data_IF_562441926961
#
_entry.id   IF_562441926961
#
_cell.length_a   1.000
_cell.length_b   1.000
_cell.length_c   1.000
_cell.angle_alpha   90.00
_cell.angle_beta   90.00
_cell.angle_gamma   90.00
#
_symmetry.space_group_name_H-M   'P 1'
#
loop_
_entity.id
_entity.type
_entity.pdbx_description
1 polymer ?
#
# COMPACT_ATOMS: atom_id res chain seq x y z
N UNK A 1 -4.69 -13.08 7.91
CA UNK A 1 -3.35 -12.36 7.76
C UNK A 1 -3.57 -11.15 6.00
N UNK A 2 -3.10 -11.79 5.67
CA UNK A 2 -4.05 -11.12 4.22
C UNK A 2 -5.46 -10.74 4.31
N UNK A 3 -5.83 -11.64 4.32
CA UNK A 3 -7.74 -11.74 4.45
C UNK A 3 -7.71 -10.08 5.89
N UNK A 4 -7.18 -10.02 6.01
CA UNK A 4 -7.16 -8.76 7.31
C UNK A 4 -7.27 -7.66 6.77
N UNK A 5 -6.66 -6.66 5.35
CA UNK A 5 -6.11 -6.05 4.49
C UNK A 5 -7.87 -5.51 4.42
N UNK A 6 -8.06 -4.39 4.37
CA UNK A 6 -9.29 -3.87 4.62
C UNK A 6 -9.49 -2.34 3.54
N UNK A 7 -10.27 -2.09 2.94
CA UNK A 7 -10.56 -0.97 2.73
C UNK A 7 -10.02 0.21 3.33
N UNK A 8 -9.72 1.65 3.55
CA UNK A 8 -9.61 2.84 3.75
C UNK A 8 -8.14 2.60 4.93
N UNK A 9 -7.60 1.28 4.83
CA UNK A 9 -6.59 1.51 6.18
C UNK A 9 -5.41 2.20 5.36
N UNK A 10 -4.46 2.57 6.23
CA UNK A 10 -2.66 3.25 5.87
C UNK A 10 -2.30 1.90 5.87
N UNK A 11 -1.49 1.97 5.02
CA UNK A 11 -0.30 1.45 4.15
C UNK A 11 0.91 2.16 4.77
N UNK A 12 2.05 1.38 5.73
CA UNK A 12 3.17 2.08 6.06
C UNK A 12 4.32 1.45 6.18
N UNK A 13 5.14 2.11 5.18
CA UNK A 13 6.91 1.93 5.37
C UNK A 13 6.98 1.12 6.73
N UNK A 14 8.44 0.35 6.77
CA UNK A 14 9.11 -0.24 7.67
C UNK A 14 9.94 0.97 8.94
N UNK A 15 10.23 1.94 7.95
CA UNK A 15 10.38 3.06 8.77
C UNK A 15 9.32 4.09 9.22
N UNK A 16 8.18 3.83 9.19
CA UNK A 16 7.23 4.16 9.48
C UNK A 16 6.48 5.13 8.42
N UNK A 17 7.12 5.34 7.71
CA UNK A 17 6.39 6.62 6.75
C UNK A 17 5.12 6.24 5.88
N UNK A 18 3.93 6.72 5.66
CA UNK A 18 3.26 6.53 5.17
C UNK A 18 3.11 6.59 3.49
N UNK A 19 2.04 5.49 3.14
CA UNK A 19 2.52 4.90 1.47
C UNK A 19 0.98 5.43 0.88
N UNK A 20 0.56 5.23 1.41
CA UNK A 20 -0.91 5.68 1.03
C UNK A 20 -2.10 4.48 1.36
N UNK A 21 -3.42 4.68 1.14
CA UNK A 21 -4.29 4.30 1.64
C UNK A 21 -5.07 3.23 0.65
N UNK A 22 -5.44 2.07 1.16
CA UNK A 22 -6.15 0.50 0.73
C UNK A 22 -7.35 1.24 -0.16
N UNK A 23 -7.54 0.80 -1.36
CA UNK A 23 -8.53 1.00 -2.28
C UNK A 23 -9.15 -0.47 -1.90
N UNK A 24 -8.38 -1.63 -2.49
CA UNK A 24 -9.18 -2.78 -2.96
C UNK A 24 -7.74 -3.55 -2.82
N UNK A 25 -7.80 -4.76 -2.50
CA UNK A 25 -6.93 -6.26 -2.95
C UNK A 25 -7.71 -6.73 -3.99
N UNK A 26 -7.05 -6.75 -5.28
CA UNK A 26 -7.23 -7.77 -6.26
C UNK A 26 -5.76 -8.18 -6.94
N UNK A 27 -5.92 -9.30 -7.46
CA UNK A 27 -4.81 -10.04 -8.33
C UNK A 27 -3.35 -10.22 -7.72
N UNK A 28 -3.52 -10.14 -6.34
CA UNK A 28 -2.29 -10.62 -5.51
C UNK A 28 -1.47 -8.77 -5.83
N UNK A 29 -1.93 -8.11 -5.76
CA UNK A 29 -1.67 -6.55 -5.62
C UNK A 29 -2.83 -5.53 -4.80
N UNK A 30 -2.24 -4.63 -3.85
CA UNK A 30 -3.17 -4.14 -3.17
C UNK A 30 -3.28 -2.56 -4.33
N UNK A 31 -4.14 -2.26 -4.52
CA UNK A 31 -4.50 -0.84 -5.31
C UNK A 31 -5.22 0.00 -4.16
N UNK A 32 -3.81 1.20 -4.19
CA UNK A 32 -4.05 2.24 -3.52
C UNK A 32 -5.03 3.35 -3.83
N UNK A 33 -5.73 4.13 -2.51
CA UNK A 33 -6.96 5.01 -3.28
C UNK A 33 -5.83 6.10 -3.97
N UNK A 34 -7.30 6.75 -4.99
CA UNK A 34 -6.37 8.03 -6.11
C UNK A 34 -6.59 9.34 -5.54
N UNK A 35 -7.42 9.27 -4.46
CA UNK A 35 -7.52 10.46 -3.54
C UNK A 35 -6.85 10.33 -2.40
N UNK A 36 -5.54 10.59 -2.37
CA UNK A 36 -4.68 10.42 -1.74
C UNK A 36 -3.26 11.66 -2.07
N UNK A 37 -2.69 12.64 -1.14
CA UNK A 37 -1.51 13.35 -1.42
C UNK A 37 -0.34 12.50 -1.72
N UNK A 38 -0.48 11.18 -1.00
CA UNK A 38 1.11 10.23 -0.90
C UNK A 38 0.79 9.53 -1.79
N UNK A 39 -0.28 9.54 -2.67
CA UNK A 39 -0.03 8.43 -4.19
C UNK A 39 -0.18 9.58 -5.51
N UNK A 40 -0.21 11.00 -5.16
CA UNK A 40 -0.05 11.82 -6.18
C UNK A 40 -1.31 11.67 -6.89
N UNK A 41 -2.51 11.44 -6.30
CA UNK A 41 -3.43 11.59 -6.47
C UNK A 41 -4.13 10.13 -8.08
N UNK A 42 -3.47 9.53 -7.88
CA UNK A 42 -3.28 8.15 -9.00
C UNK A 42 -3.36 6.96 -8.28
N UNK A 43 -4.14 6.23 -8.74
CA UNK A 43 -4.01 4.50 -8.41
C UNK A 43 -2.84 4.19 -8.60
N UNK A 44 -1.97 3.61 -7.58
CA UNK A 44 -0.93 2.83 -7.10
C UNK A 44 -1.07 1.86 -7.12
N UNK A 45 0.03 0.55 -7.72
CA UNK A 45 -0.52 -0.95 -7.45
C UNK A 45 1.14 -1.51 -6.56
N UNK A 46 0.84 -2.10 -5.57
CA UNK A 46 1.44 -2.36 -4.60
C UNK A 46 1.70 -4.32 -4.56
N UNK A 47 2.59 -5.21 -4.64
CA UNK A 47 2.54 -6.65 -4.24
C UNK A 47 2.14 -7.00 -3.15
N UNK A 48 1.04 -7.71 -2.84
CA UNK A 48 1.03 -8.09 -1.66
C UNK A 48 2.11 -8.74 -1.40
N UNK A 49 3.10 -9.27 -1.91
CA UNK A 49 4.67 -9.63 -1.35
C UNK A 49 5.37 -9.07 -0.27
N UNK A 50 5.16 -7.72 -0.70
CA UNK A 50 5.79 -6.94 0.61
C UNK A 50 5.19 -6.77 1.88
N UNK A 51 4.11 -6.59 2.14
CA UNK A 51 3.02 -6.98 3.51
C UNK A 51 3.95 -7.64 4.11
N UNK A 52 4.41 -6.99 5.40
CA UNK A 52 5.28 -8.11 6.26
C UNK A 52 3.95 -8.59 7.74
N UNK A 53 2.75 -7.95 8.00
CA UNK A 53 2.13 -7.64 8.94
C UNK A 53 0.89 -6.84 8.96
N UNK A 54 -0.56 -6.89 9.71
CA UNK A 54 -1.49 -6.34 9.23
C UNK A 54 -2.07 -5.85 10.93
N UNK A 55 -2.15 -5.42 10.92
CA UNK A 55 -2.61 -4.81 12.53
C UNK A 55 -4.00 -3.80 12.06
N UNK A 56 -3.91 -2.78 12.69
CA UNK A 56 -4.84 -1.25 12.16
C UNK A 56 -3.97 -1.17 10.91
N UNK A 57 -3.06 -1.29 10.59
CA UNK A 57 -2.41 -0.73 8.73
C UNK A 57 -1.86 -1.47 8.74
N UNK A 58 -1.56 -1.98 7.20
CA UNK A 58 -0.49 -2.37 6.30
C UNK A 58 1.10 -2.61 6.40
N UNK A 59 1.55 -2.95 6.73
CA UNK A 59 3.00 -2.85 7.53
C UNK A 59 3.74 -3.69 6.18
N UNK A 60 4.67 -3.04 5.24
CA UNK A 60 5.32 -3.56 4.09
C UNK A 60 6.82 -3.78 4.83
N UNK A 61 7.31 -4.24 4.29
CA UNK A 61 9.04 -4.64 4.08
C UNK A 61 9.97 -3.50 3.59
N UNK A 62 9.40 -2.55 2.81
CA UNK A 62 10.07 -1.32 2.00
C UNK A 62 10.23 -0.02 3.10
N UNK A 63 10.70 0.93 2.71
CA UNK A 63 10.83 1.89 3.39
C UNK A 63 9.48 2.61 2.58
N UNK A 64 9.10 3.83 2.78
CA UNK A 64 8.47 4.73 2.09
C UNK A 64 8.88 5.35 0.89
N UNK A 65 10.18 5.38 1.11
CA UNK A 65 11.03 5.80 -0.48
C UNK A 65 11.77 4.94 -1.56
N UNK A 66 11.37 3.48 -0.81
CA UNK A 66 11.25 2.44 -1.50
C UNK A 66 10.32 1.56 -2.42
N UNK A 67 9.14 2.14 -1.52
CA UNK A 67 8.20 1.60 -1.80
C UNK A 67 7.53 2.60 -2.92
N UNK A 68 7.77 3.95 -3.09
CA UNK A 68 7.23 4.60 -3.94
C UNK A 68 8.34 4.94 -5.12
N UNK A 69 9.17 4.29 -5.24
CA UNK A 69 10.55 4.62 -5.98
C UNK A 69 9.96 2.90 -7.12
N UNK A 70 8.85 1.83 -6.55
CA UNK A 70 8.89 0.98 -6.95
C UNK A 70 7.23 0.38 -7.32
N UNK A 71 7.03 1.27 -6.63
CA UNK A 71 5.02 0.29 -7.04
C UNK A 71 4.82 0.96 -8.65
N UNK A 72 3.43 0.57 -9.03
CA UNK A 72 3.32 1.05 -10.70
C UNK A 72 1.97 1.67 -10.22
N UNK A 73 1.88 2.59 -11.53
CA UNK A 73 0.34 2.83 -11.66
C UNK A 73 -0.55 1.74 -12.51
N UNK A 74 -1.88 2.12 -12.00
CA UNK A 74 -2.48 1.36 -12.44
C UNK A 74 -3.07 1.59 -14.20
N UNK A 75 -3.17 0.41 -14.73
CA UNK A 75 -3.52 0.11 -16.18
C UNK A 75 -4.73 0.70 -16.36
#
# INVERSE_FOLDING_TARGET
MLEAIKEHMDVIGSDGGRIGRVDHVKGGQIELAKLDLDTGFKHRMIPLDWVTRVDEHVHLNLTEDEAKARWTDKQ
#
